data_IF_398772200330
#
_entry.id   IF_398772200330
#
_cell.length_a   1.000
_cell.length_b   1.000
_cell.length_c   1.000
_cell.angle_alpha   90.00
_cell.angle_beta   90.00
_cell.angle_gamma   90.00
#
_symmetry.space_group_name_H-M   'P 1'
#
loop_
_entity.id
_entity.type
_entity.pdbx_description
1 polymer ?
#
# COMPACT_ATOMS: atom_id res chain seq x y z
N UNK A 1 26.10 -40.22 -20.82
CA UNK A 1 25.03 -41.38 -19.59
C UNK A 1 24.20 -40.42 -18.11
N UNK A 2 26.17 -40.83 -17.31
CA UNK A 2 26.19 -40.38 -15.84
C UNK A 2 26.17 -38.78 -15.73
N UNK A 3 26.53 -38.43 -16.13
CA UNK A 3 26.72 -36.41 -16.65
C UNK A 3 25.26 -36.10 -16.67
N UNK A 4 24.52 -36.71 -17.86
CA UNK A 4 23.25 -35.98 -18.24
C UNK A 4 22.52 -36.09 -16.68
N UNK A 5 22.44 -37.44 -16.33
CA UNK A 5 21.47 -37.63 -14.95
C UNK A 5 22.21 -36.94 -13.49
N UNK A 6 23.52 -36.28 -13.81
CA UNK A 6 23.76 -35.58 -12.56
C UNK A 6 23.69 -34.08 -13.10
N UNK A 7 23.42 -33.49 -14.04
CA UNK A 7 22.81 -32.23 -14.71
C UNK A 7 21.27 -32.34 -14.60
N UNK A 8 20.33 -32.94 -14.59
CA UNK A 8 19.06 -33.30 -14.19
C UNK A 8 19.02 -33.14 -12.66
N UNK A 9 19.36 -34.05 -12.25
CA UNK A 9 19.61 -33.96 -9.97
C UNK A 9 19.95 -32.81 -9.90
N UNK A 10 20.88 -31.62 -10.49
CA UNK A 10 21.34 -30.70 -10.57
C UNK A 10 20.29 -29.80 -10.50
N UNK A 11 19.59 -29.60 -11.34
CA UNK A 11 18.69 -28.56 -11.75
C UNK A 11 17.48 -29.07 -11.33
N UNK A 12 17.06 -30.09 -10.57
CA UNK A 12 15.60 -30.53 -9.88
C UNK A 12 15.98 -29.85 -8.58
N UNK A 13 17.11 -30.00 -8.17
CA UNK A 13 17.35 -29.68 -6.36
C UNK A 13 17.69 -28.14 -6.36
N UNK A 14 18.18 -27.39 -7.43
CA UNK A 14 17.52 -26.00 -7.54
C UNK A 14 16.18 -25.59 -7.84
N UNK A 15 15.38 -26.00 -8.60
CA UNK A 15 14.44 -25.90 -9.13
C UNK A 15 13.01 -26.31 -7.11
N UNK A 16 13.69 -27.49 -6.57
CA UNK A 16 13.03 -27.48 -5.69
C UNK A 16 13.65 -26.96 -4.55
N UNK A 17 14.67 -26.07 -4.12
CA UNK A 17 15.01 -24.98 -3.04
C UNK A 17 15.00 -23.46 -3.46
N UNK A 18 14.26 -23.45 -4.94
CA UNK A 18 13.63 -22.26 -5.35
C UNK A 18 11.90 -22.71 -4.90
N UNK A 19 11.66 -23.33 -4.71
CA UNK A 19 10.07 -23.96 -4.87
C UNK A 19 10.05 -24.29 -2.92
N UNK A 20 10.63 -23.72 -2.09
CA UNK A 20 11.36 -23.99 -0.90
C UNK A 20 10.69 -22.86 -0.06
N UNK A 21 10.92 -21.54 -0.99
CA UNK A 21 10.89 -19.73 -0.29
C UNK A 21 9.90 -20.11 0.09
N UNK A 22 9.13 -19.96 1.41
CA UNK A 22 8.16 -19.65 2.06
C UNK A 22 7.20 -18.57 1.45
N UNK A 23 6.05 -18.77 1.30
CA UNK A 23 5.01 -17.87 1.67
C UNK A 23 4.84 -17.41 2.55
N UNK A 24 5.65 -16.48 3.19
CA UNK A 24 5.27 -15.33 4.25
C UNK A 24 4.48 -14.70 4.10
N UNK A 25 3.32 -14.66 4.64
CA UNK A 25 2.13 -13.87 4.51
C UNK A 25 2.42 -12.59 5.13
N UNK A 26 1.79 -11.33 4.43
CA UNK A 26 2.08 -9.75 4.77
C UNK A 26 1.75 -10.38 6.86
N UNK A 27 2.98 -9.72 7.55
CA UNK A 27 2.84 -9.76 8.60
C UNK A 27 2.01 -8.64 9.00
N UNK A 28 1.08 -8.18 9.60
CA UNK A 28 0.51 -6.53 9.85
C UNK A 28 0.58 -6.63 11.56
N UNK A 29 1.99 -5.74 11.68
CA UNK A 29 2.00 -5.94 13.37
C UNK A 29 1.20 -5.18 13.77
N UNK A 30 0.28 -5.91 14.83
CA UNK A 30 -0.43 -4.43 15.57
C UNK A 30 0.06 -2.94 16.14
N UNK A 31 1.35 -2.91 16.23
CA UNK A 31 1.92 -1.61 16.83
C UNK A 31 1.86 -1.21 14.87
N UNK A 32 2.28 -1.58 14.26
CA UNK A 32 2.15 -1.04 13.10
C UNK A 32 0.79 0.07 12.70
N UNK A 33 -0.31 -0.82 12.63
CA UNK A 33 -1.86 -0.58 12.36
C UNK A 33 -2.19 0.39 13.66
N UNK A 34 -1.46 0.42 14.65
CA UNK A 34 -1.77 1.19 16.04
C UNK A 34 -1.22 2.59 15.33
N UNK A 35 -0.24 2.68 14.68
CA UNK A 35 0.30 3.96 14.74
C UNK A 35 -0.23 4.83 13.35
N UNK A 36 -0.83 3.99 12.79
CA UNK A 36 -1.36 4.91 11.64
C UNK A 36 -2.93 5.11 12.01
N UNK A 37 -3.59 4.14 12.70
CA UNK A 37 -4.92 4.75 13.50
C UNK A 37 -4.56 6.23 14.36
N UNK A 38 -3.73 6.11 15.58
CA UNK A 38 -3.13 7.28 16.00
C UNK A 38 -3.17 8.32 15.53
N UNK A 39 -2.00 8.74 14.46
CA UNK A 39 -2.03 9.53 13.54
C UNK A 39 -3.15 10.08 13.01
N UNK A 40 -3.92 9.46 12.58
CA UNK A 40 -4.87 9.84 11.58
C UNK A 40 -6.71 10.14 12.33
N UNK A 41 -6.38 9.53 13.62
CA UNK A 41 -7.12 10.04 14.77
C UNK A 41 -6.36 11.38 15.44
N UNK A 42 -5.51 11.43 15.67
CA UNK A 42 -4.92 12.88 16.27
C UNK A 42 -5.43 14.17 16.16
N UNK A 43 -5.13 15.10 17.36
CA UNK A 43 -5.56 16.82 17.48
C UNK A 43 -4.98 17.19 16.34
N UNK A 44 -4.44 16.89 16.02
CA UNK A 44 -2.89 17.63 14.90
C UNK A 44 -3.59 17.23 13.68
N UNK A 45 -4.62 16.56 13.28
CA UNK A 45 -5.40 16.52 12.12
C UNK A 45 -6.62 17.44 11.98
N UNK A 46 -7.04 17.88 13.36
CA UNK A 46 -8.69 18.67 13.67
C UNK A 46 -9.87 18.04 13.13
N UNK A 47 -10.08 17.00 12.70
CA UNK A 47 -10.67 16.32 11.72
C UNK A 47 -10.38 16.84 10.03
N UNK A 48 -10.87 15.73 9.52
CA UNK A 48 -10.61 15.17 7.74
C UNK A 48 -11.45 15.55 7.09
N UNK A 49 -12.87 16.76 7.02
CA UNK A 49 -14.12 16.91 6.77
C UNK A 49 -13.27 17.08 4.89
N UNK A 50 -14.23 17.38 4.13
CA UNK A 50 -13.71 18.09 2.97
C UNK A 50 -13.38 19.12 3.22
N UNK A 51 -12.81 20.01 2.63
CA UNK A 51 -11.87 21.26 2.72
C UNK A 51 -11.07 21.26 3.68
N UNK A 52 -11.06 20.77 4.87
CA UNK A 52 -10.12 20.77 5.87
C UNK A 52 -8.75 20.55 5.48
N UNK A 53 -7.77 21.32 6.44
CA UNK A 53 -6.33 21.41 6.59
C UNK A 53 -5.81 19.67 6.78
N UNK A 54 -6.95 19.43 8.20
CA UNK A 54 -6.54 17.91 8.39
C UNK A 54 -6.85 16.69 7.40
N UNK A 55 -7.53 17.02 6.69
CA UNK A 55 -8.18 16.27 5.13
C UNK A 55 -6.92 16.17 4.38
N UNK A 56 -5.52 17.70 3.93
CA UNK A 56 -4.82 17.49 3.01
C UNK A 56 -3.42 16.81 4.01
N UNK A 57 -3.03 16.96 5.38
CA UNK A 57 -2.69 16.45 5.72
C UNK A 57 -2.62 14.73 5.56
N UNK A 58 -3.89 14.25 6.31
CA UNK A 58 -4.34 12.69 5.94
C UNK A 58 -4.00 12.35 4.41
N UNK A 59 -4.48 13.19 3.40
CA UNK A 59 -3.78 12.62 1.96
C UNK A 59 -2.23 12.66 1.68
N UNK A 60 -1.80 13.75 2.48
CA UNK A 60 -0.06 13.49 2.19
C UNK A 60 0.32 12.30 3.23
N UNK A 61 -0.14 12.12 4.47
CA UNK A 61 0.21 10.77 5.02
C UNK A 61 0.35 9.28 4.41
N UNK A 62 -0.92 9.31 4.26
CA UNK A 62 -1.49 7.96 3.12
C UNK A 62 -0.79 7.65 1.76
N UNK A 63 -0.35 8.90 1.20
CA UNK A 63 0.69 8.85 0.00
C UNK A 63 2.24 8.53 0.83
N UNK A 64 2.43 9.22 1.33
CA UNK A 64 3.77 8.76 2.08
C UNK A 64 3.96 7.14 2.55
N UNK A 65 2.51 6.87 2.94
CA UNK A 65 2.65 4.99 3.75
C UNK A 65 2.68 4.40 2.28
N UNK A 66 1.97 4.91 0.96
CA UNK A 66 1.96 3.58 -0.17
C UNK A 66 3.19 3.86 -0.74
N UNK A 67 4.09 4.91 -0.63
CA UNK A 67 5.15 5.10 -1.29
C UNK A 67 6.36 4.37 -0.08
N UNK A 68 6.57 4.37 0.87
CA UNK A 68 7.28 3.86 2.01
C UNK A 68 6.98 2.16 1.74
N UNK A 69 5.54 1.43 1.19
CA UNK A 69 5.42 0.58 0.70
C UNK A 69 5.31 0.43 -0.70
N UNK A 70 6.13 0.80 -1.38
CA UNK A 70 6.63 0.02 -2.85
C UNK A 70 5.23 0.70 -3.61
N UNK A 71 3.87 0.72 -3.13
CA UNK A 71 3.23 0.79 -4.34
C UNK A 71 3.04 1.54 -5.31
N UNK A 72 2.76 1.39 -6.35
CA UNK A 72 3.20 2.43 -7.83
C UNK A 72 2.04 2.91 -8.16
N UNK A 73 1.80 4.04 -8.54
CA UNK A 73 0.80 4.98 -8.53
C UNK A 73 0.08 4.46 -9.66
N UNK A 74 -1.77 4.91 -9.90
CA UNK A 74 -2.25 4.57 -10.82
C UNK A 74 -2.63 6.01 -11.88
N UNK A 75 -2.61 5.74 -12.89
CA UNK A 75 -2.86 6.89 -14.06
C UNK A 75 -2.01 7.86 -13.87
N UNK A 76 -0.86 7.98 -13.49
CA UNK A 76 -0.21 9.20 -13.19
C UNK A 76 -0.22 9.47 -11.84
N UNK A 77 -0.60 9.36 -11.16
CA UNK A 77 -0.49 9.55 -9.45
C UNK A 77 -0.98 8.76 -8.43
N UNK A 78 -0.87 8.81 -7.12
CA UNK A 78 -1.40 8.80 -6.09
C UNK A 78 -2.83 9.15 -5.63
N UNK A 79 -3.52 9.73 -6.39
CA UNK A 79 -4.55 10.88 -6.35
C UNK A 79 -5.26 10.65 -7.12
N UNK A 80 -7.14 10.29 -7.09
CA UNK A 80 -7.89 9.62 -7.77
C UNK A 80 -9.39 10.66 -8.27
N UNK A 81 -9.24 11.21 -8.58
CA UNK A 81 -10.64 12.56 -9.28
C UNK A 81 -11.68 12.61 -8.59
N UNK A 82 -12.86 12.87 -8.53
CA UNK A 82 -13.96 12.42 -8.85
C UNK A 82 -15.12 13.76 -7.81
N UNK A 83 -16.52 13.26 -8.23
CA UNK A 83 -17.12 14.82 -8.25
C UNK A 83 -18.05 13.90 -6.91
N UNK A 84 -18.44 14.74 -5.28
CA UNK A 84 -19.12 14.57 -4.76
C UNK A 84 -20.32 15.74 -5.22
N UNK A 85 -21.26 15.16 -4.83
CA UNK A 85 -22.58 16.09 -4.30
C UNK A 85 -23.02 15.80 -3.39
N UNK A 86 -22.87 17.02 -3.03
CA UNK A 86 -23.56 17.55 -1.47
C UNK A 86 -24.70 18.40 -1.41
N UNK A 87 -25.87 18.26 -1.23
CA UNK A 87 -27.06 19.23 -1.25
C UNK A 87 -27.06 18.68 -3.00
N UNK A 88 -26.85 20.40 -3.10
CA UNK A 88 -27.27 20.91 -4.20
C UNK A 88 -26.21 21.56 -5.51
N UNK A 89 -24.83 20.76 -4.80
CA UNK A 89 -23.66 21.63 -5.23
C UNK A 89 -22.70 20.07 -5.73
N UNK A 90 -22.30 20.50 -6.56
CA UNK A 90 -21.09 19.85 -7.07
C UNK A 90 -19.60 19.83 -6.71
N UNK A 91 -18.63 19.07 -5.69
CA UNK A 91 -17.41 19.66 -5.02
C UNK A 91 -16.43 18.37 -5.70
N UNK A 92 -15.25 19.09 -6.36
CA UNK A 92 -14.57 18.69 -7.15
C UNK A 92 -13.36 17.90 -5.63
N UNK A 93 -13.56 16.19 -5.12
CA UNK A 93 -12.69 15.85 -4.48
C UNK A 93 -11.49 14.63 -5.44
N UNK A 94 -11.24 14.28 -4.37
CA UNK A 94 -9.41 13.04 -4.63
C UNK A 94 -9.56 12.26 -3.27
N UNK A 95 -10.01 10.84 -3.92
CA UNK A 95 -9.30 10.00 -3.12
C UNK A 95 -7.41 9.45 -3.03
N UNK A 96 -7.33 9.20 -1.93
CA UNK A 96 -5.76 8.37 -2.35
C UNK A 96 -6.10 7.03 -2.50
#
# INVERSE_FOLDING_TARGET
MKKLILSRLFVFAVLSLVSLQSLVAQDISKDSLSKHVHYLASEELEGRGLGTAGKDKATRFIVEQFRSAGLQPYQGGFLQDFELTFSLAKVKAHNV
#
